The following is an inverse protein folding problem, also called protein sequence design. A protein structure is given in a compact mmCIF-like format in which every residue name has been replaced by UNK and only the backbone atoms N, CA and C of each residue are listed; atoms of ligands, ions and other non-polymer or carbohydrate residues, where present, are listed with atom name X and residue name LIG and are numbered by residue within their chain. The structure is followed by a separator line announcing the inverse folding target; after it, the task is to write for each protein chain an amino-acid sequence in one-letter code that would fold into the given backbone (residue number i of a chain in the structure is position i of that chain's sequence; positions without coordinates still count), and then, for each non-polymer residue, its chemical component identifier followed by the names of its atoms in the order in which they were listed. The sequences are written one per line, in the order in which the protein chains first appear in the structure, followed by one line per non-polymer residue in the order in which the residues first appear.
data_IF_820375562651
#
_entry.id   IF_820375562651
#
_cell.length_a   1.000
_cell.length_b   1.000
_cell.length_c   1.000
_cell.angle_alpha   90.00
_cell.angle_beta   90.00
_cell.angle_gamma   90.00
#
_symmetry.space_group_name_H-M   'P 1'
#
loop_
_entity.id
_entity.type
_entity.pdbx_description
1 polymer ?
#
# COMPACT_ATOMS: atom_id res chain seq x y z
N UNK A 1 -3.36 4.17 15.93
CA UNK A 1 -4.82 3.65 14.37
C UNK A 1 -3.72 4.22 13.61
N UNK A 2 -3.73 3.62 12.38
CA UNK A 2 -2.90 4.26 11.22
C UNK A 2 -3.40 3.87 9.92
N UNK A 3 -2.91 4.84 9.00
CA UNK A 3 -3.51 4.52 7.36
C UNK A 3 -2.28 3.85 6.82
N UNK A 4 -2.16 3.45 6.14
CA UNK A 4 -1.36 2.59 5.37
C UNK A 4 -1.71 2.82 4.09
N UNK A 5 -0.76 3.76 2.97
CA UNK A 5 -0.79 4.16 2.21
C UNK A 5 0.12 3.27 1.14
N UNK A 6 -0.36 2.39 -0.22
CA UNK A 6 0.63 1.65 -0.49
C UNK A 6 1.06 2.06 -2.28
N UNK A 7 2.01 2.14 -3.01
CA UNK A 7 2.27 1.72 -3.97
C UNK A 7 1.83 0.66 -4.88
N UNK A 8 0.80 0.65 -5.36
CA UNK A 8 0.48 -0.91 -6.18
C UNK A 8 1.14 -1.24 -7.06
N UNK A 9 2.24 -0.33 -7.80
CA UNK A 9 2.84 -0.56 -9.11
C UNK A 9 3.88 -0.71 -8.56
N UNK A 10 4.79 -0.24 -7.45
CA UNK A 10 6.21 -0.31 -6.83
C UNK A 10 6.18 -1.96 -6.28
N UNK A 11 5.33 -2.13 -5.16
CA UNK A 11 4.66 -3.43 -4.70
C UNK A 11 4.91 -4.27 -5.94
N UNK A 12 4.00 -4.68 -6.82
CA UNK A 12 3.82 -5.30 -7.51
C UNK A 12 5.23 -5.84 -8.87
N UNK A 13 5.73 -4.73 -8.71
CA UNK A 13 7.28 -4.24 -9.90
C UNK A 13 8.19 -5.35 -8.58
N UNK A 14 8.51 -5.27 -7.06
CA UNK A 14 9.46 -5.68 -6.69
C UNK A 14 9.56 -7.42 -6.85
N UNK A 15 9.00 -8.38 -7.26
CA UNK A 15 8.49 -9.54 -7.56
C UNK A 15 8.87 -10.00 -8.58
N UNK A 16 9.55 -10.72 -9.76
CA UNK A 16 9.23 -11.24 -10.76
C UNK A 16 8.49 -12.36 -11.09
N UNK A 17 7.23 -12.41 -10.64
CA UNK A 17 5.91 -12.96 -10.61
C UNK A 17 5.56 -13.00 -12.19
N UNK A 18 5.74 -12.49 -12.79
CA UNK A 18 5.19 -12.13 -14.41
C UNK A 18 3.62 -11.41 -14.45
N UNK A 19 3.93 -10.31 -13.64
CA UNK A 19 3.13 -9.23 -13.31
C UNK A 19 2.78 -8.53 -15.29
N UNK A 20 3.83 -8.15 -15.66
CA UNK A 20 3.99 -7.61 -16.92
C UNK A 20 3.04 -7.87 -18.08
N UNK A 21 2.63 -9.18 -18.00
CA UNK A 21 1.64 -10.07 -18.53
C UNK A 21 0.00 -9.66 -18.74
N UNK A 22 0.20 -9.26 -17.22
CA UNK A 22 -1.00 -9.15 -16.82
C UNK A 22 -1.11 -8.08 -15.79
N UNK A 23 -1.45 -6.52 -15.64
CA UNK A 23 -1.25 -5.63 -15.02
C UNK A 23 -2.01 -5.64 -13.70
N UNK A 24 -3.54 -5.58 -14.36
CA UNK A 24 -4.44 -5.68 -13.75
C UNK A 24 -5.03 -6.68 -12.73
N UNK A 25 -4.77 -7.94 -13.49
CA UNK A 25 -4.85 -8.63 -12.05
C UNK A 25 -3.37 -9.20 -11.12
N UNK A 26 -2.09 -8.35 -12.09
CA UNK A 26 -1.14 -8.53 -10.63
C UNK A 26 -1.72 -7.59 -9.72
N UNK A 27 -2.16 -6.74 -9.85
CA UNK A 27 -2.76 -5.46 -8.95
C UNK A 27 -4.31 -5.95 -7.97
N UNK A 28 -4.67 -6.12 -8.79
CA UNK A 28 -5.78 -7.63 -8.21
C UNK A 28 -5.54 -8.64 -7.08
N UNK A 29 -4.70 -9.18 -7.49
CA UNK A 29 -4.04 -10.04 -6.24
C UNK A 29 -3.27 -9.46 -5.64
N UNK A 30 -2.96 -8.20 -5.20
CA UNK A 30 -2.02 -7.50 -4.23
C UNK A 30 -3.51 -7.15 -3.19
N UNK A 31 -4.25 -6.26 -4.04
CA UNK A 31 -5.69 -5.67 -3.41
C UNK A 31 -6.26 -6.99 -2.36
N UNK A 32 -6.49 -8.04 -3.08
CA UNK A 32 -7.12 -8.84 -2.19
C UNK A 32 -6.30 -9.45 -1.14
N UNK A 33 -5.46 -9.58 -1.35
CA UNK A 33 -4.17 -9.59 0.08
C UNK A 33 -4.42 -8.73 1.16
N UNK A 34 -4.33 -7.24 0.59
CA UNK A 34 -4.15 -6.40 1.55
C UNK A 34 -5.63 -6.20 2.33
N UNK A 35 -6.62 -6.73 1.58
CA UNK A 35 -8.01 -6.50 2.16
C UNK A 35 -8.36 -7.45 3.41
N UNK A 36 -7.19 -7.86 3.85
CA UNK A 36 -6.84 -8.41 5.44
C UNK A 36 -6.34 -7.67 6.39
N UNK A 37 -5.83 -6.42 5.88
CA UNK A 37 -4.54 -5.36 6.82
C UNK A 37 -5.40 -5.15 7.76
N UNK A 38 -6.43 -4.14 7.29
CA UNK A 38 -7.87 -3.30 7.78
C UNK A 38 -8.05 -4.23 9.22
N UNK A 39 -8.02 -3.33 10.70
CA UNK A 39 -8.47 -4.01 11.48
C UNK A 39 -6.92 -4.92 12.46
N UNK A 40 -5.82 -4.90 11.88
CA UNK A 40 -5.02 -5.94 12.15
C UNK A 40 -3.89 -4.96 12.90
N UNK A 41 -2.90 -5.45 13.76
CA UNK A 41 -1.58 -5.22 13.83
C UNK A 41 -0.51 -5.85 13.15
N UNK A 42 0.25 -4.61 12.36
CA UNK A 42 1.73 -4.92 12.36
C UNK A 42 2.58 -4.99 12.62
N UNK A 43 3.49 -5.35 12.40
CA UNK A 43 4.75 -5.07 13.28
C UNK A 43 5.50 -4.10 12.06
N UNK A 44 5.74 -2.48 12.54
CA UNK A 44 6.31 -1.69 11.98
C UNK A 44 7.72 -1.88 11.77
N UNK A 45 8.56 -0.72 10.65
CA UNK A 45 9.45 -0.84 9.85
C UNK A 45 10.64 0.00 10.95
N UNK A 46 10.38 0.51 12.51
CA UNK A 46 11.12 0.23 13.20
C UNK A 46 10.94 -0.90 14.15
N UNK A 47 10.21 -1.81 14.61
CA UNK A 47 9.91 -3.11 15.25
C UNK A 47 8.34 -3.07 15.81
N UNK A 48 8.03 -2.09 15.76
CA UNK A 48 7.08 -1.21 16.90
C UNK A 48 5.79 -1.67 16.82
N UNK A 49 4.35 -1.69 17.46
CA UNK A 49 3.38 -2.47 16.69
C UNK A 49 2.62 -1.27 15.94
N UNK A 50 2.19 -1.04 14.45
CA UNK A 50 1.38 -0.78 13.55
C UNK A 50 -0.61 -1.24 13.52
N UNK A 51 -1.20 -0.54 14.32
CA UNK A 51 -2.41 -0.75 14.05
C UNK A 51 -3.00 -0.33 13.07
N UNK A 52 -3.30 -1.03 11.77
CA UNK A 52 -4.11 -0.38 10.45
C UNK A 52 -5.76 -0.32 10.58
N UNK A 53 -6.16 0.84 10.69
CA UNK A 53 -7.87 0.91 10.04
C UNK A 53 -7.89 0.99 9.25
N UNK A 54 -7.06 1.20 8.65
CA UNK A 54 -7.64 1.19 7.30
C UNK A 54 -6.55 1.39 6.01
N UNK A 55 -6.59 0.93 4.94
CA UNK A 55 -5.39 1.01 3.50
C UNK A 55 -5.91 1.75 2.43
N UNK A 56 -4.90 2.35 1.88
CA UNK A 56 -5.19 3.15 0.88
C UNK A 56 -4.16 2.53 -0.32
N UNK A 57 -4.61 2.39 -1.25
CA UNK A 57 -3.61 1.51 -2.51
C UNK A 57 -4.12 2.66 -3.56
N UNK A 58 -2.58 2.95 -4.10
CA UNK A 58 -2.94 3.79 -5.52
C UNK A 58 -2.42 2.95 -6.13
N UNK A 59 -3.05 2.70 -7.77
CA UNK A 59 -2.96 2.43 -8.66
C UNK A 59 -3.29 2.99 -9.97
N UNK A 60 -1.74 2.58 -10.96
CA UNK A 60 -1.80 3.60 -12.02
C UNK A 60 -1.61 2.25 -13.57
N UNK A 61 -2.05 3.68 -14.75
CA UNK A 61 -1.93 2.30 -15.97
C UNK A 61 -2.78 1.88 -16.34
N UNK A 62 -2.15 0.78 -16.59
CA UNK A 62 -3.10 -0.76 -16.72
C UNK A 62 -3.76 -1.10 -15.39
N UNK A 63 -3.15 -1.47 -14.94
CA UNK A 63 -3.40 -1.56 -13.26
C UNK A 63 -4.84 -1.18 -13.23
N UNK A 64 -5.13 -0.26 -13.41
CA UNK A 64 -6.62 0.92 -12.70
C UNK A 64 -7.48 0.02 -12.91
N UNK A 65 -7.35 -0.82 -14.16
CA UNK A 65 -8.59 -1.75 -14.46
C UNK A 65 -8.88 -2.82 -13.10
N UNK A 66 -8.11 -2.73 -12.31
CA UNK A 66 -8.03 -3.79 -11.35
C UNK A 66 -9.51 -3.73 -10.65
N UNK A 67 -10.14 -4.77 -10.28
CA UNK A 67 -11.36 -4.72 -9.01
C UNK A 67 -10.87 -4.57 -7.78
N UNK A 68 -11.72 -3.69 -7.23
CA UNK A 68 -11.25 -3.37 -5.84
C UNK A 68 -12.23 -3.82 -5.01
N UNK A 69 -11.43 -4.50 -4.06
CA UNK A 69 -12.12 -5.26 -3.05
C UNK A 69 -12.99 -4.03 -1.83
N UNK A 70 -13.75 -5.16 -1.15
CA UNK A 70 -14.07 -4.78 0.30
C UNK A 70 -12.58 -4.50 1.15
N UNK A 71 -12.79 -3.43 1.96
CA UNK A 71 -12.07 -2.89 3.29
C UNK A 71 -10.50 -2.28 2.38
N UNK A 72 -10.38 -1.75 0.91
CA UNK A 72 -9.48 -1.35 0.67
C UNK A 72 -9.41 0.09 -0.17
N UNK A 73 -9.53 0.79 -0.13
CA UNK A 73 -9.67 2.25 -1.02
C UNK A 73 -8.74 2.40 -1.83
N UNK A 74 -9.13 2.47 -2.97
CA UNK A 74 -8.21 2.51 -4.27
C UNK A 74 -8.32 3.66 -5.15
N UNK A 75 -7.37 3.82 -5.03
CA UNK A 75 -7.02 5.27 -5.86
C UNK A 75 -6.66 4.91 -7.10
N UNK A 76 -7.61 5.23 -8.09
CA UNK A 76 -6.73 5.12 -9.44
C UNK A 76 -6.10 6.51 -10.17
N UNK A 77 -4.82 6.57 -9.86
CA UNK A 77 -3.78 7.70 -10.82
C UNK A 77 -4.09 7.99 -12.27
N UNK A 78 -5.23 8.90 -12.66
CA UNK A 78 -4.89 9.25 -14.00
C UNK A 78 -3.68 9.44 -14.82
N UNK A 79 -2.55 10.22 -14.05
CA UNK A 79 -1.76 9.99 -14.14
C UNK A 79 -0.18 9.40 -13.59
N UNK A 80 0.49 10.08 -12.83
CA UNK A 80 1.23 9.35 -11.66
C UNK A 80 1.27 9.10 -10.11
N UNK A 81 1.52 7.31 -10.49
CA UNK A 81 1.11 7.02 -9.44
C UNK A 81 1.58 7.54 -8.27
N UNK A 82 2.79 8.39 -8.40
CA UNK A 82 3.68 8.95 -6.96
C UNK A 82 2.48 10.45 -6.67
N UNK A 83 2.53 11.21 -7.79
CA UNK A 83 1.43 12.53 -7.70
C UNK A 83 0.29 12.06 -6.58
N UNK A 84 -0.54 10.98 -7.47
CA UNK A 84 -1.52 10.52 -6.26
C UNK A 84 -1.32 10.12 -4.81
N UNK A 85 0.06 9.50 -4.52
CA UNK A 85 0.54 8.97 -3.24
C UNK A 85 0.51 10.33 -2.47
N UNK A 86 0.96 11.40 -3.18
CA UNK A 86 1.71 12.27 -2.21
C UNK A 86 -0.10 13.33 -2.17
N UNK A 87 -0.69 13.25 -2.87
CA UNK A 87 -1.65 14.16 -2.26
C UNK A 87 -2.76 13.15 -1.45
N UNK A 88 -2.67 11.92 -1.88
CA UNK A 88 -3.25 10.95 -0.69
C UNK A 88 -3.17 11.23 0.32
N UNK A 89 -1.58 11.24 0.70
CA UNK A 89 -1.12 11.82 1.95
C UNK A 89 -0.90 12.84 2.77
N UNK A 90 -1.20 14.37 1.91
CA UNK A 90 -1.58 15.25 2.57
C UNK A 90 -3.10 15.39 2.42
N UNK A 91 -3.80 14.64 1.71
CA UNK A 91 -5.18 14.66 2.84
C UNK A 91 -5.32 13.82 4.12
N UNK A 92 -4.68 12.96 4.20
CA UNK A 92 -5.13 11.88 5.19
C UNK A 92 -3.76 12.77 6.43
N UNK A 93 -3.21 13.43 6.29
CA UNK A 93 -2.54 13.93 7.07
C UNK A 93 -3.13 14.85 8.02
N UNK A 94 -4.33 15.95 7.57
CA UNK A 94 -4.57 16.79 7.84
C UNK A 94 -5.95 16.67 9.05
N UNK A 95 -6.23 15.30 9.03
CA UNK A 95 -6.99 14.80 9.84
C UNK A 95 -5.54 14.33 11.33
N UNK A 96 -4.75 14.56 11.12
CA UNK A 96 -3.80 13.92 12.34
C UNK A 96 -3.47 12.51 12.32
N UNK A 97 -4.12 11.39 11.32
CA UNK A 97 -4.11 10.59 11.63
C UNK A 97 -2.72 9.36 11.30
N UNK A 98 -1.92 9.21 12.08
CA UNK A 98 -0.63 8.12 11.51
C UNK A 98 -0.62 7.64 10.10
N UNK A 99 0.32 8.05 9.43
CA UNK A 99 0.59 7.80 8.41
C UNK A 99 1.75 6.65 8.12
N UNK A 100 1.50 5.45 7.02
CA UNK A 100 2.86 4.86 6.66
C UNK A 100 2.79 4.30 5.25
N UNK A 101 3.29 5.14 4.82
CA UNK A 101 3.64 4.76 3.08
C UNK A 101 4.50 3.45 2.75
N UNK A 102 3.96 2.89 1.99
CA UNK A 102 4.91 1.72 1.48
C UNK A 102 5.47 2.01 -0.16
N UNK A 103 6.50 2.11 -0.34
CA UNK A 103 7.28 2.43 -1.16
C UNK A 103 8.98 2.24 -1.47
N UNK A 104 9.49 1.82 -2.44
CA UNK A 104 10.74 1.86 -2.40
C UNK A 104 11.27 3.29 -3.44
N UNK A 105 10.44 3.75 -4.34
CA UNK A 105 11.14 4.86 -4.83
C UNK A 105 12.05 5.72 -4.38
N UNK A 106 12.96 6.46 -4.11
CA UNK A 106 13.64 7.34 -3.49
C UNK A 106 13.09 8.82 -4.04
N UNK A 107 12.96 8.82 -5.16
CA UNK A 107 12.42 10.35 -5.85
C UNK A 107 10.57 10.18 -4.69
N UNK A 108 9.86 9.56 -4.86
CA UNK A 108 8.31 9.71 -4.29
C UNK A 108 8.56 9.85 -2.67
N UNK A 109 9.69 8.89 -2.09
CA UNK A 109 9.99 9.26 -0.96
C UNK A 109 10.25 11.16 -0.58
N UNK A 110 11.04 11.62 -1.31
CA UNK A 110 11.51 12.79 -1.16
C UNK A 110 10.54 14.15 -1.37
N UNK A 111 9.54 13.41 -1.76
CA UNK A 111 8.06 14.69 -2.22
C UNK A 111 7.07 14.44 -1.15
N UNK A 112 7.64 13.43 -0.20
CA UNK A 112 6.23 13.30 0.92
C UNK A 112 6.68 14.44 2.03
N UNK A 113 5.74 14.97 3.23
CA UNK A 113 6.05 15.82 4.15
C UNK A 113 7.30 15.52 5.03
N UNK A 114 7.62 15.80 5.81
CA UNK A 114 8.83 15.27 7.09
C UNK A 114 8.48 15.26 7.42
N UNK A 115 8.82 13.78 8.03
CA UNK A 115 8.19 12.56 9.11
C UNK A 115 7.33 11.86 8.63
N UNK A 116 6.92 11.89 7.35
CA UNK A 116 6.34 10.61 7.05
C UNK A 116 6.95 9.18 6.79
N UNK A 117 6.68 8.57 7.91
CA UNK A 117 6.62 7.27 7.80
C UNK A 117 6.87 6.54 6.98
N UNK A 118 7.91 5.64 6.06
CA UNK A 118 8.17 4.91 5.08
C UNK A 118 8.53 3.58 5.07
N UNK A 119 7.68 2.46 4.48
CA UNK A 119 8.08 1.04 4.48
C UNK A 119 8.24 0.56 2.93
N UNK A 120 8.99 -0.23 2.58
CA UNK A 120 9.54 -1.21 1.29
C UNK A 120 8.83 -2.14 0.98
N UNK A 121 8.40 -2.39 0.18
CA UNK A 121 7.82 -3.67 -0.67
C UNK A 121 7.96 -4.93 0.18
N UNK A 122 8.89 -5.43 0.31
CA UNK A 122 9.71 -6.47 1.40
C UNK A 122 9.47 -6.42 2.55
N UNK A 123 9.30 -5.85 3.18
CA UNK A 123 8.19 -5.49 4.39
C UNK A 123 6.91 -5.52 4.52
N UNK A 124 6.36 -5.24 3.74
CA UNK A 124 4.65 -5.26 3.45
C UNK A 124 4.39 -6.76 3.06
N UNK A 125 5.19 -7.27 1.91
CA UNK A 125 4.90 -8.40 1.70
C UNK A 125 5.01 -9.78 2.69
N UNK A 126 6.44 -9.67 3.57
CA UNK A 126 6.62 -10.13 4.87
C UNK A 126 5.16 -10.23 5.64
N UNK A 127 4.59 -8.92 5.98
CA UNK A 127 3.77 -8.43 6.91
C UNK A 127 2.32 -9.61 6.06
N UNK A 128 2.53 -9.27 5.62
CA UNK A 128 1.11 -9.99 4.35
C UNK A 128 1.43 -11.88 4.19
N UNK A 129 2.26 -12.27 4.20
CA UNK A 129 2.80 -13.52 4.30
C UNK A 129 2.11 -13.76 5.65
N UNK A 130 2.85 -13.25 6.73
CA UNK A 130 2.11 -13.87 8.06
C UNK A 130 1.03 -13.85 8.57
N UNK A 131 0.18 -12.73 8.37
CA UNK A 131 -1.41 -12.47 8.42
C UNK A 131 -2.15 -13.83 7.14
N UNK A 132 -1.51 -13.60 6.36
CA UNK A 132 -1.91 -14.92 5.23
C UNK A 132 -2.04 -16.57 5.56
N UNK A 133 -0.92 -16.91 6.25
CA UNK A 133 -0.55 -17.83 6.93
C UNK A 133 -1.08 -18.01 8.19
N UNK A 134 -1.46 -16.62 9.03
CA UNK A 134 -2.36 -17.01 10.54
C UNK A 134 -3.67 -17.87 10.12
N UNK A 135 -4.40 -18.74 10.90
CA UNK A 135 -5.41 -19.57 10.85
C UNK A 135 -6.72 -18.07 11.51
N UNK A 136 -7.56 -18.38 10.79
CA UNK A 136 -8.77 -18.04 11.11
C UNK A 136 -9.01 -17.81 12.70
N UNK A 137 -9.24 -16.74 13.12
CA UNK A 137 -9.30 -16.71 14.89
C UNK A 137 -11.16 -17.60 14.83
#
# INVERSE_FOLDING_TARGET
MSVLIVDAANVVGSRPDGWWRDRAGAAERLLGRLAAVPGTTLTGPDGGPVTCTEVVAVVEGKAREAAAPDGVRVVRAPGSGDDAIVASAEELAVDGVPLLVVTADRGLRSRLQPGTAVAGPGWLLAELDRIGCAPPA
#
